data_IF_306793464377
#
_entry.id   IF_306793464377
#
_cell.length_a   1.000
_cell.length_b   1.000
_cell.length_c   1.000
_cell.angle_alpha   90.00
_cell.angle_beta   90.00
_cell.angle_gamma   90.00
#
_symmetry.space_group_name_H-M   'P 1'
#
loop_
_entity.id
_entity.type
_entity.pdbx_description
1 polymer ?
#
# COMPACT_ATOMS: atom_id res chain seq x y z
N UNK A 1 -9.06 -15.18 -87.18
CA UNK A 1 -9.80 -15.30 -86.12
C UNK A 1 -9.26 -16.19 -85.66
N UNK A 2 -9.07 -16.48 -84.52
CA UNK A 2 -8.66 -17.80 -84.01
C UNK A 2 -9.49 -17.55 -82.49
N UNK A 3 -10.67 -18.11 -82.22
CA UNK A 3 -11.79 -18.00 -81.07
C UNK A 3 -10.58 -18.83 -80.41
N UNK A 4 -9.98 -18.28 -79.04
CA UNK A 4 -9.36 -19.27 -77.76
C UNK A 4 -10.40 -19.66 -76.79
N UNK A 5 -10.69 -21.16 -77.11
CA UNK A 5 -11.67 -21.62 -76.18
C UNK A 5 -11.51 -21.76 -75.01
N UNK A 6 -11.90 -20.91 -73.85
CA UNK A 6 -11.53 -21.24 -72.30
C UNK A 6 -13.05 -22.36 -71.99
N UNK A 7 -11.74 -23.06 -71.53
CA UNK A 7 -12.52 -24.66 -70.54
C UNK A 7 -13.32 -24.00 -69.79
N UNK A 8 -14.07 -24.52 -69.33
CA UNK A 8 -14.82 -24.05 -68.02
C UNK A 8 -13.63 -25.17 -66.97
N UNK A 9 -12.98 -24.30 -65.89
CA UNK A 9 -12.55 -24.51 -64.42
C UNK A 9 -12.92 -25.49 -63.98
N UNK A 10 -13.30 -26.57 -63.61
CA UNK A 10 -13.38 -27.88 -62.89
C UNK A 10 -14.12 -27.16 -61.59
N UNK A 11 -15.38 -27.29 -60.69
CA UNK A 11 -15.18 -26.84 -59.05
C UNK A 11 -14.72 -26.99 -58.09
N UNK A 12 -13.58 -26.17 -58.13
CA UNK A 12 -12.71 -26.18 -56.89
C UNK A 12 -13.47 -26.88 -55.36
N UNK A 13 -13.19 -28.04 -54.99
CA UNK A 13 -13.63 -28.58 -53.70
C UNK A 13 -13.45 -27.71 -52.62
N UNK A 14 -14.66 -28.32 -51.63
CA UNK A 14 -15.10 -27.45 -50.35
C UNK A 14 -13.64 -27.21 -49.28
N UNK A 15 -13.13 -28.15 -49.15
CA UNK A 15 -11.63 -28.82 -48.50
C UNK A 15 -10.25 -27.82 -49.48
N UNK A 16 -10.17 -27.42 -50.86
CA UNK A 16 -9.13 -27.16 -51.28
C UNK A 16 -10.01 -25.23 -50.77
N UNK A 17 -10.85 -24.90 -50.83
CA UNK A 17 -11.62 -24.12 -50.46
C UNK A 17 -10.96 -23.13 -48.86
N UNK A 18 -11.30 -24.31 -48.24
CA UNK A 18 -10.74 -24.37 -46.48
C UNK A 18 -9.47 -24.64 -46.35
N UNK A 19 -8.58 -24.99 -47.40
CA UNK A 19 -6.93 -25.26 -46.99
C UNK A 19 -6.76 -23.65 -47.57
N UNK A 20 -7.32 -22.82 -48.42
CA UNK A 20 -6.71 -21.05 -49.12
C UNK A 20 -6.74 -20.71 -47.76
N UNK A 21 -8.14 -20.21 -46.83
CA UNK A 21 -8.86 -19.38 -46.43
C UNK A 21 -7.70 -19.69 -44.67
N UNK A 22 -7.15 -21.08 -44.63
CA UNK A 22 -6.45 -21.01 -43.26
C UNK A 22 -5.10 -20.30 -43.18
N UNK A 23 -4.52 -20.16 -43.68
CA UNK A 23 -3.62 -18.97 -42.99
C UNK A 23 -3.67 -17.31 -42.95
N UNK A 24 -4.99 -17.01 -43.51
CA UNK A 24 -5.63 -15.93 -43.74
C UNK A 24 -6.34 -15.57 -42.23
N UNK A 25 -6.98 -16.94 -42.33
CA UNK A 25 -7.54 -16.88 -40.60
C UNK A 25 -6.42 -16.96 -39.66
N UNK A 26 -5.19 -17.54 -39.55
CA UNK A 26 -4.34 -18.07 -38.49
C UNK A 26 -4.17 -16.36 -38.09
N UNK A 27 -3.54 -15.60 -39.13
CA UNK A 27 -2.65 -14.26 -39.23
C UNK A 27 -3.39 -13.20 -38.64
N UNK A 28 -5.04 -13.30 -38.56
CA UNK A 28 -6.23 -12.63 -37.80
C UNK A 28 -6.32 -13.17 -36.58
N UNK A 29 -6.62 -14.26 -36.26
CA UNK A 29 -6.17 -14.68 -34.95
C UNK A 29 -4.26 -14.63 -34.20
N UNK A 30 -3.83 -14.51 -34.66
CA UNK A 30 -2.13 -13.71 -34.03
C UNK A 30 -2.33 -12.20 -34.10
N UNK A 31 -2.75 -12.03 -34.74
CA UNK A 31 -2.92 -10.28 -34.47
C UNK A 31 -4.10 -10.25 -33.20
N UNK A 32 -5.01 -10.64 -33.36
CA UNK A 32 -5.91 -10.69 -31.71
C UNK A 32 -5.50 -11.02 -30.94
N UNK A 33 -4.02 -12.06 -30.67
CA UNK A 33 -3.37 -12.40 -29.39
C UNK A 33 -2.44 -11.52 -29.26
N UNK A 34 -2.13 -10.74 -30.15
CA UNK A 34 -0.87 -9.51 -30.10
C UNK A 34 -1.15 -8.59 -28.92
N UNK A 35 -2.47 -7.80 -29.34
CA UNK A 35 -3.62 -6.82 -29.11
C UNK A 35 -4.18 -7.36 -27.68
N UNK A 36 -4.45 -8.78 -27.65
CA UNK A 36 -4.82 -9.16 -26.20
C UNK A 36 -3.49 -9.36 -24.87
N UNK A 37 -2.09 -9.28 -26.18
CA UNK A 37 -1.10 -9.78 -25.08
C UNK A 37 -0.75 -8.17 -24.15
N UNK A 38 -0.86 -7.50 -25.64
CA UNK A 38 -0.24 -5.99 -25.50
C UNK A 38 -1.43 -5.26 -24.58
N UNK A 39 -2.62 -5.38 -24.31
CA UNK A 39 -3.59 -5.21 -23.34
C UNK A 39 -3.12 -5.70 -21.63
N UNK A 40 -2.87 -7.28 -22.17
CA UNK A 40 -2.55 -7.51 -20.35
C UNK A 40 -0.95 -7.03 -20.11
N UNK A 41 -0.08 -6.52 -20.56
CA UNK A 41 1.01 -6.36 -20.50
C UNK A 41 0.76 -4.62 -19.93
N UNK A 42 -0.13 -3.78 -20.29
CA UNK A 42 -0.38 -2.91 -20.24
C UNK A 42 -1.15 -2.55 -18.73
N UNK A 43 -2.17 -3.05 -18.47
CA UNK A 43 -2.50 -3.81 -17.23
C UNK A 43 -1.43 -4.29 -16.42
N UNK A 44 -0.65 -4.98 -16.47
CA UNK A 44 0.71 -5.53 -15.61
C UNK A 44 1.46 -4.56 -15.16
N UNK A 45 1.86 -3.58 -16.52
CA UNK A 45 2.67 -2.12 -16.00
C UNK A 45 1.55 -1.25 -14.90
N UNK A 46 0.34 -1.25 -15.35
CA UNK A 46 -0.55 -0.26 -14.15
C UNK A 46 -0.63 -0.62 -12.99
N UNK A 47 -0.64 -2.01 -12.89
CA UNK A 47 -1.00 -2.67 -11.48
C UNK A 47 0.79 -2.59 -10.57
N UNK A 48 1.69 -2.75 -11.37
CA UNK A 48 2.91 -2.19 -10.89
C UNK A 48 3.14 -0.47 -10.27
N UNK A 49 2.88 0.14 -11.13
CA UNK A 49 3.02 1.80 -11.09
C UNK A 49 2.15 2.11 -10.09
N UNK A 50 0.75 1.35 -9.37
CA UNK A 50 0.23 1.46 -8.37
C UNK A 50 0.83 0.79 -6.67
N UNK A 51 1.52 -0.15 -7.72
CA UNK A 51 2.53 -1.03 -5.78
C UNK A 51 3.38 0.10 -5.76
N UNK A 52 3.71 0.26 -6.90
CA UNK A 52 4.76 1.99 -6.06
C UNK A 52 4.52 2.60 -5.77
N UNK A 53 3.48 2.85 -6.35
CA UNK A 53 2.54 4.42 -5.20
C UNK A 53 2.06 4.36 -4.13
N UNK A 54 1.55 3.07 -3.60
CA UNK A 54 1.62 2.38 -2.62
C UNK A 54 2.26 2.31 -1.15
N UNK A 55 3.75 2.01 -1.98
CA UNK A 55 4.87 1.63 -1.11
C UNK A 55 5.47 2.48 -1.34
N UNK A 56 5.29 3.74 -1.91
CA UNK A 56 5.41 5.34 -1.09
C UNK A 56 4.77 5.96 0.15
N UNK A 57 3.48 5.83 0.01
CA UNK A 57 2.89 5.69 1.07
C UNK A 57 2.90 4.56 2.08
N UNK A 58 3.37 3.78 2.26
CA UNK A 58 3.55 2.94 3.42
C UNK A 58 4.97 3.43 3.90
N UNK A 59 5.97 3.50 2.98
CA UNK A 59 7.37 4.15 3.51
C UNK A 59 6.93 5.16 3.95
N UNK A 60 5.92 6.17 4.01
CA UNK A 60 6.29 7.66 4.42
C UNK A 60 5.17 7.12 5.75
N UNK A 61 4.03 6.24 6.07
CA UNK A 61 3.65 5.74 7.30
C UNK A 61 4.29 5.38 8.23
N UNK A 62 5.30 4.19 7.95
CA UNK A 62 6.58 3.83 8.35
C UNK A 62 7.64 5.28 9.09
N UNK A 63 8.09 5.95 8.43
CA UNK A 63 9.05 7.28 8.13
C UNK A 63 8.15 7.92 9.49
N UNK A 64 7.12 8.22 9.57
CA UNK A 64 6.13 9.12 10.23
C UNK A 64 5.90 8.39 11.54
N UNK A 65 5.83 6.93 11.49
CA UNK A 65 5.61 6.08 13.14
C UNK A 65 7.23 5.82 13.88
N UNK A 66 8.11 6.24 12.78
CA UNK A 66 9.61 6.16 13.60
C UNK A 66 10.05 7.54 14.12
N UNK A 67 9.55 8.34 13.73
CA UNK A 67 9.68 10.16 14.00
C UNK A 67 8.90 9.86 15.41
N UNK A 68 7.39 9.48 15.54
CA UNK A 68 7.14 9.70 16.90
C UNK A 68 7.38 9.15 17.86
N UNK A 69 8.05 7.64 17.22
CA UNK A 69 8.65 6.76 18.34
C UNK A 69 9.83 7.69 19.02
N UNK A 70 10.71 8.26 17.96
CA UNK A 70 11.77 8.78 18.92
C UNK A 70 11.24 10.24 19.66
N UNK A 71 10.83 10.93 19.23
CA UNK A 71 9.82 11.67 20.02
C UNK A 71 9.29 11.50 20.87
N UNK A 72 9.00 10.25 21.16
CA UNK A 72 8.42 9.79 22.55
C UNK A 72 9.24 9.43 23.79
N UNK A 73 10.87 9.21 22.69
CA UNK A 73 11.83 8.58 23.85
C UNK A 73 12.29 9.63 24.59
N UNK A 74 12.32 10.96 23.17
CA UNK A 74 13.19 12.17 24.28
C UNK A 74 12.50 12.65 25.02
N UNK A 75 11.32 12.84 24.83
CA UNK A 75 10.37 13.03 26.07
C UNK A 75 10.50 12.46 27.23
N UNK A 76 10.45 11.27 27.03
CA UNK A 76 10.29 10.34 28.38
C UNK A 76 11.93 10.64 29.05
N UNK A 77 13.02 10.73 28.41
CA UNK A 77 14.67 11.21 29.00
C UNK A 77 14.28 12.40 29.40
N UNK A 78 13.44 14.05 28.97
CA UNK A 78 13.32 15.05 29.33
C UNK A 78 12.18 14.92 30.67
N UNK A 79 11.09 14.10 30.65
CA UNK A 79 10.56 13.66 31.87
C UNK A 79 11.05 13.17 32.67
N UNK A 80 12.00 12.29 32.99
CA UNK A 80 12.57 11.59 34.11
C UNK A 80 13.66 12.53 34.61
N UNK A 81 14.56 13.61 33.82
CA UNK A 81 14.92 14.29 34.16
C UNK A 81 14.12 15.60 35.20
N UNK A 82 13.20 15.67 34.82
CA UNK A 82 12.70 16.72 35.38
C UNK A 82 12.04 16.00 36.59
N UNK A 83 11.87 14.92 36.48
CA UNK A 83 11.36 14.33 37.63
C UNK A 83 12.29 14.29 38.68
N UNK A 84 13.54 13.71 38.55
CA UNK A 84 14.42 13.73 39.52
C UNK A 84 14.90 15.03 39.98
N UNK A 85 14.74 16.09 38.97
CA UNK A 85 15.29 17.35 39.36
C UNK A 85 13.82 18.10 40.79
N UNK A 86 12.79 17.82 40.51
CA UNK A 86 11.70 17.96 41.18
C UNK A 86 11.16 16.76 42.29
N UNK A 87 12.33 16.29 42.87
CA UNK A 87 12.81 15.03 43.29
C UNK A 87 11.24 13.78 43.91
N UNK A 88 10.93 14.20 42.24
CA UNK A 88 9.80 13.04 42.38
C UNK A 88 8.28 13.61 43.24
N UNK A 89 8.24 15.25 43.03
CA UNK A 89 7.22 15.54 43.51
C UNK A 89 5.73 15.21 42.58
N UNK A 90 4.86 15.22 42.95
CA UNK A 90 3.10 15.05 42.14
C UNK A 90 2.49 16.70 42.29
N UNK A 91 2.66 17.09 40.91
CA UNK A 91 2.14 18.44 40.75
C UNK A 91 1.04 18.37 41.06
N UNK A 92 0.89 19.40 42.15
CA UNK A 92 -0.95 19.85 42.03
C UNK A 92 -1.21 21.14 41.18
N UNK A 93 -2.20 20.47 40.43
CA UNK A 93 -2.55 21.22 39.49
C UNK A 93 -4.02 21.58 40.02
N UNK A 94 -4.77 23.36 39.50
CA UNK A 94 -5.66 23.89 40.13
C UNK A 94 -6.91 23.23 39.54
N UNK A 95 -7.89 22.72 40.21
CA UNK A 95 -9.29 22.25 40.21
C UNK A 95 -9.63 22.77 39.00
N UNK A 96 -10.82 21.55 38.32
CA UNK A 96 -11.20 22.07 37.11
C UNK A 96 -12.40 23.24 37.39
N UNK A 97 -12.62 24.62 36.62
CA UNK A 97 -13.24 25.67 36.36
C UNK A 97 -12.41 27.15 36.91
N UNK A 98 -11.55 26.79 37.49
CA UNK A 98 -11.28 28.19 38.04
C UNK A 98 -9.53 28.65 37.71
N UNK A 99 -9.61 28.37 36.26
CA UNK A 99 -8.37 28.80 35.49
C UNK A 99 -8.84 29.08 33.24
N UNK A 100 -9.54 28.32 33.30
CA UNK A 100 -10.12 28.23 32.01
C UNK A 100 -11.71 28.58 31.87
N UNK A 101 -12.51 29.55 32.15
CA UNK A 101 -14.02 30.02 31.92
C UNK A 101 -14.39 29.35 30.65
N UNK A 102 -15.56 28.59 30.78
CA UNK A 102 -16.09 27.82 29.57
C UNK A 102 -15.92 26.80 29.16
N UNK A 103 -14.72 26.05 29.65
CA UNK A 103 -13.81 24.95 29.21
C UNK A 103 -14.15 23.79 29.99
N UNK A 104 -14.57 23.87 31.38
CA UNK A 104 -14.79 22.43 32.46
C UNK A 104 -14.47 21.15 32.12
N UNK A 105 -15.37 20.47 31.13
CA UNK A 105 -15.23 19.51 30.61
C UNK A 105 -13.82 19.23 30.38
N UNK A 106 -13.35 20.03 29.27
CA UNK A 106 -11.80 19.81 28.86
C UNK A 106 -11.11 19.99 29.70
N UNK A 107 -11.18 20.67 30.39
CA UNK A 107 -9.77 20.76 31.45
C UNK A 107 -10.01 19.54 32.50
N UNK A 108 -11.36 18.81 32.76
CA UNK A 108 -11.58 17.63 33.88
C UNK A 108 -10.90 16.65 32.76
N UNK A 109 -10.70 16.89 31.90
CA UNK A 109 -9.88 15.72 30.41
C UNK A 109 -8.71 15.64 30.69
N UNK A 110 -8.05 16.94 30.52
CA UNK A 110 -7.28 17.63 30.24
C UNK A 110 -6.43 17.04 31.85
N UNK A 111 -6.87 17.54 32.80
CA UNK A 111 -6.38 17.02 33.81
C UNK A 111 -6.54 15.64 34.81
N UNK A 112 -7.11 14.49 34.10
CA UNK A 112 -7.80 13.30 33.89
C UNK A 112 -6.33 13.01 33.52
N UNK A 113 -5.51 13.34 32.01
CA UNK A 113 -4.61 13.17 31.27
C UNK A 113 -3.34 13.23 31.69
N UNK A 114 -3.28 14.46 32.41
CA UNK A 114 -2.31 14.36 33.52
C UNK A 114 -2.02 13.94 34.60
N UNK A 115 -2.69 13.77 35.16
CA UNK A 115 -2.72 13.62 37.31
C UNK A 115 -3.01 11.94 36.47
N UNK A 116 -2.14 10.62 37.41
CA UNK A 116 -2.29 9.66 37.26
C UNK A 116 -3.44 9.18 38.71
N UNK A 117 -4.92 8.87 38.34
CA UNK A 117 -6.31 8.89 39.02
C UNK A 117 -6.02 7.16 39.55
N UNK A 118 -6.18 7.22 41.03
CA UNK A 118 -6.35 5.88 41.21
C UNK A 118 -5.60 4.20 40.36
N UNK A 119 -4.27 4.79 40.20
CA UNK A 119 -3.57 3.49 39.37
C UNK A 119 -4.01 3.45 38.32
N UNK A 120 -5.01 3.89 37.75
CA UNK A 120 -5.12 3.77 36.31
C UNK A 120 -4.18 4.72 35.46
N UNK A 121 -3.65 4.39 34.39
CA UNK A 121 -2.40 5.28 33.71
C UNK A 121 -2.93 6.70 32.81
N UNK A 122 -2.54 7.69 33.61
CA UNK A 122 -2.32 8.86 32.84
C UNK A 122 -1.89 9.08 31.89
N UNK A 123 -2.76 9.77 30.38
CA UNK A 123 -2.15 10.16 29.47
C UNK A 123 -3.27 9.83 29.01
N UNK A 124 -3.71 9.63 27.31
CA UNK A 124 -4.71 9.35 26.38
C UNK A 124 -5.08 8.16 26.20
N UNK A 125 -6.01 7.85 26.32
CA UNK A 125 -7.01 6.53 25.93
C UNK A 125 -5.76 5.81 24.89
N UNK A 126 -5.73 4.32 25.21
CA UNK A 126 -5.40 3.75 24.27
C UNK A 126 -6.70 3.73 22.89
N UNK A 127 -5.95 3.94 21.84
CA UNK A 127 -6.29 3.95 20.93
C UNK A 127 -6.77 2.32 20.30
N UNK A 128 -8.65 2.23 19.89
CA UNK A 128 -8.70 0.94 19.38
C UNK A 128 -8.86 1.65 17.86
N UNK A 129 -8.25 0.52 17.32
CA UNK A 129 -8.46 0.75 15.48
C UNK A 129 -9.23 -0.56 15.50
N UNK A 130 -10.56 0.05 14.45
CA UNK A 130 -11.19 -0.88 13.45
C UNK A 130 -10.15 -1.82 13.45
N UNK A 131 -11.21 -3.07 14.36
CA UNK A 131 -10.92 -4.29 13.41
C UNK A 131 -11.27 -4.99 12.21
N UNK A 132 -9.95 -5.55 11.69
CA UNK A 132 -9.74 -6.13 10.25
C UNK A 132 -10.45 -7.24 10.52
N UNK A 133 -12.02 -7.39 9.56
CA UNK A 133 -12.23 -8.54 9.43
C UNK A 133 -12.44 -9.37 8.45
N UNK A 134 -11.71 -9.53 6.96
CA UNK A 134 -11.26 -10.30 6.49
C UNK A 134 -9.67 -11.34 6.96
N UNK A 135 -10.61 -12.36 6.93
CA UNK A 135 -9.26 -13.42 7.46
C UNK A 135 -8.34 -13.74 6.25
N UNK A 136 -8.49 -13.33 4.94
CA UNK A 136 -6.89 -13.29 4.09
C UNK A 136 -5.77 -11.99 4.80
N UNK A 137 -6.72 -10.84 4.55
CA UNK A 137 -6.17 -9.55 5.02
C UNK A 137 -5.40 -10.00 6.49
N UNK A 138 -5.76 -10.77 7.61
CA UNK A 138 -4.77 -11.08 8.98
C UNK A 138 -3.97 -11.72 8.63
N UNK A 139 -4.21 -12.73 7.43
CA UNK A 139 -3.22 -14.04 7.60
C UNK A 139 -1.89 -13.35 6.76
N UNK A 140 -2.15 -12.60 5.50
CA UNK A 140 -1.16 -11.82 4.99
C UNK A 140 -0.43 -11.18 5.75
N UNK A 141 -1.12 -9.80 6.70
CA UNK A 141 -0.71 -9.42 7.71
C UNK A 141 0.37 -9.82 8.71
N UNK A 142 0.06 -11.39 9.69
CA UNK A 142 1.05 -12.19 10.57
C UNK A 142 2.16 -12.06 9.11
N UNK A 143 2.22 -12.79 8.24
CA UNK A 143 2.93 -13.36 7.25
C UNK A 143 3.85 -11.98 6.83
N UNK A 144 3.48 -10.77 6.56
CA UNK A 144 4.42 -9.79 6.84
C UNK A 144 5.29 -9.34 7.53
N UNK A 145 4.47 -9.65 9.03
CA UNK A 145 4.63 -9.44 10.16
C UNK A 145 6.38 -10.44 10.84
N UNK A 146 5.74 -11.53 10.28
CA UNK A 146 6.65 -12.68 10.30
C UNK A 146 7.81 -13.16 9.32
N UNK A 147 7.75 -11.81 8.56
CA UNK A 147 8.59 -12.28 7.28
C UNK A 147 8.78 -13.36 6.80
N UNK A 148 7.85 -13.97 6.20
CA UNK A 148 7.84 -14.92 5.09
C UNK A 148 8.06 -14.74 3.78
N UNK A 149 8.61 -15.96 3.47
CA UNK A 149 8.91 -15.93 1.73
C UNK A 149 8.47 -15.03 0.68
N UNK A 150 8.83 -14.09 -0.07
CA UNK A 150 7.60 -12.97 -1.08
C UNK A 150 6.67 -13.94 -1.77
N UNK A 151 6.97 -14.88 -2.33
CA UNK A 151 6.62 -16.12 -3.08
C UNK A 151 5.14 -16.63 -2.26
N UNK A 152 5.23 -17.07 -0.85
CA UNK A 152 4.62 -16.77 0.37
C UNK A 152 3.45 -15.76 0.28
N UNK A 153 4.33 -14.24 0.57
CA UNK A 153 3.22 -13.50 0.35
C UNK A 153 2.21 -13.28 -0.71
N UNK A 154 2.42 -13.15 -1.96
CA UNK A 154 1.93 -13.24 -3.04
C UNK A 154 1.05 -13.62 -3.39
N UNK A 155 0.92 -15.20 -2.70
CA UNK A 155 -0.10 -16.42 -2.65
C UNK A 155 -1.18 -15.98 -1.54
N UNK A 156 -0.79 -15.84 -0.85
CA UNK A 156 -1.75 -14.81 0.17
C UNK A 156 -2.64 -13.54 -0.61
N UNK A 157 -1.60 -13.01 -1.18
CA UNK A 157 -2.28 -11.44 -1.45
C UNK A 157 -3.04 -11.80 -2.78
N UNK A 158 -2.88 -12.86 -3.26
CA UNK A 158 -3.65 -13.09 -4.54
C UNK A 158 -5.04 -13.09 -4.32
N UNK A 159 -5.39 -14.34 -3.11
CA UNK A 159 -6.44 -14.00 -2.58
C UNK A 159 -7.44 -12.53 -1.46
N UNK A 160 -6.55 -11.50 -1.03
CA UNK A 160 -6.93 -10.86 -0.81
C UNK A 160 -7.88 -9.77 -1.42
N UNK A 161 -9.22 -9.70 -0.97
CA UNK A 161 -10.42 -8.41 -2.34
C UNK A 161 -9.86 -7.51 -1.85
N UNK A 162 -9.37 -6.18 -2.99
CA UNK A 162 -9.08 -5.01 -2.83
C UNK A 162 -10.38 -4.12 -2.28
N UNK A 163 -11.34 -4.16 -2.42
CA UNK A 163 -12.41 -3.45 -2.07
C UNK A 163 -12.52 -3.75 -0.43
N UNK A 164 -12.12 -4.91 0.61
CA UNK A 164 -12.00 -4.96 1.22
C UNK A 164 -10.71 -4.31 2.50
N UNK A 165 -9.76 -4.33 1.52
CA UNK A 165 -8.29 -3.75 1.85
C UNK A 165 -8.62 -2.42 1.92
N UNK A 166 -8.80 -1.83 0.73
CA UNK A 166 -9.25 -0.19 0.52
C UNK A 166 -9.76 0.35 1.90
N UNK A 167 -11.61 -0.12 1.65
CA UNK A 167 -12.36 -0.23 2.95
C UNK A 167 -11.13 -0.39 4.55
N UNK A 168 -10.53 -1.05 4.44
CA UNK A 168 -9.60 -0.89 5.71
C UNK A 168 -8.84 -0.61 6.05
N UNK A 169 -8.44 0.69 5.04
CA UNK A 169 -7.26 1.93 4.97
C UNK A 169 -8.36 2.67 5.73
N UNK A 170 -8.95 3.37 4.46
CA UNK A 170 -9.93 4.36 4.71
C UNK A 170 -10.44 4.62 5.93
N UNK A 171 -11.23 2.92 6.89
CA UNK A 171 -11.92 2.79 8.19
C UNK A 171 -10.62 3.15 9.06
N UNK A 172 -9.50 3.03 8.62
CA UNK A 172 -8.29 3.17 9.76
C UNK A 172 -7.88 4.87 9.85
N UNK A 173 -7.88 5.24 8.45
CA UNK A 173 -7.30 6.93 8.11
C UNK A 173 -8.52 7.71 8.98
N UNK A 174 -9.63 7.02 8.92
CA UNK A 174 -10.91 8.05 8.92
C UNK A 174 -10.99 8.12 10.52
N UNK A 175 -10.68 6.79 11.28
CA UNK A 175 -10.38 6.78 13.10
C UNK A 175 -9.53 7.42 13.75
N UNK A 176 -8.03 7.53 13.11
CA UNK A 176 -7.08 8.11 13.28
C UNK A 176 -6.99 9.70 13.28
N UNK A 177 -7.87 9.86 11.98
CA UNK A 177 -8.43 11.71 12.14
C UNK A 177 -9.53 11.83 13.07
N UNK A 178 -10.21 11.32 13.45
CA UNK A 178 -11.30 11.35 14.01
C UNK A 178 -10.55 11.66 15.68
N UNK A 179 -9.44 10.58 16.08
CA UNK A 179 -8.72 10.19 17.14
C UNK A 179 -7.66 12.29 17.46
N UNK A 180 -7.22 12.38 16.17
CA UNK A 180 -6.50 13.62 16.51
C UNK A 180 -7.60 15.05 16.88
N UNK A 181 -8.52 15.30 15.99
CA UNK A 181 -9.42 15.91 16.34
C UNK A 181 -10.06 15.51 17.59
N UNK A 182 -10.37 14.57 18.30
CA UNK A 182 -10.91 14.34 19.87
C UNK A 182 -9.47 14.91 20.68
N UNK A 183 -8.29 14.89 19.95
CA UNK A 183 -7.31 15.02 21.28
C UNK A 183 -6.98 16.26 20.78
N UNK A 184 -6.47 16.68 20.02
CA UNK A 184 -5.88 18.10 19.78
C UNK A 184 -6.57 19.20 20.91
N UNK A 185 -7.73 19.42 21.13
CA UNK A 185 -8.33 20.73 22.11
C UNK A 185 -8.06 20.20 24.07
N UNK A 186 -8.06 18.35 23.97
CA UNK A 186 -7.46 18.41 25.27
C UNK A 186 -6.21 18.71 25.42
N UNK A 187 -5.26 18.37 24.23
CA UNK A 187 -3.75 18.46 24.45
C UNK A 187 -3.71 20.18 25.00
N UNK A 188 -4.00 21.08 23.87
CA UNK A 188 -4.02 22.19 23.98
C UNK A 188 -4.24 22.65 25.47
N UNK A 189 -5.23 22.22 26.40
CA UNK A 189 -5.64 22.09 27.68
C UNK A 189 -4.72 21.83 28.76
N UNK A 190 -4.20 20.96 28.71
CA UNK A 190 -3.00 20.35 28.94
C UNK A 190 -1.67 21.00 29.23
N UNK A 191 -1.26 21.46 27.84
CA UNK A 191 -0.38 22.52 27.81
C UNK A 191 -0.07 23.91 28.42
N UNK A 192 -1.70 24.34 28.34
CA UNK A 192 -1.71 25.46 28.74
C UNK A 192 -2.08 25.30 30.30
N UNK A 193 -2.44 24.22 31.31
CA UNK A 193 -2.54 23.79 32.49
C UNK A 193 -0.94 23.87 33.04
N UNK A 194 -0.02 23.33 32.37
CA UNK A 194 1.71 23.33 32.23
C UNK A 194 2.11 24.03 32.42
N UNK A 195 2.01 25.16 31.29
CA UNK A 195 2.00 26.63 31.36
C UNK A 195 1.99 27.57 32.72
N UNK A 196 0.32 27.89 32.89
CA UNK A 196 0.19 28.56 33.82
C UNK A 196 0.91 27.54 35.74
N UNK A 197 0.75 26.43 35.76
CA UNK A 197 1.54 26.01 36.57
C UNK A 197 3.40 27.08 36.74
N UNK A 198 3.98 27.34 35.92
CA UNK A 198 5.29 27.30 35.84
C UNK A 198 5.00 28.85 35.88
N UNK A 199 3.87 29.98 35.92
CA UNK A 199 3.98 31.07 36.46
C UNK A 199 4.32 31.37 37.51
N UNK A 200 5.52 31.96 38.43
CA UNK A 200 6.14 32.20 39.67
C UNK A 200 5.56 33.94 39.64
N UNK A 201 5.27 34.35 40.60
CA UNK A 201 5.07 35.88 41.40
C UNK A 201 5.56 36.43 41.82
N UNK A 202 6.72 37.34 41.27
CA UNK A 202 7.87 37.81 41.67
C UNK A 202 7.49 38.45 42.81
N UNK A 203 6.50 39.08 43.36
CA UNK A 203 6.42 39.21 44.94
C UNK A 203 5.82 38.45 45.79
N UNK A 204 5.94 36.71 45.87
CA UNK A 204 5.25 36.09 46.39
C UNK A 204 6.85 35.65 47.44
N UNK A 205 6.49 35.31 48.44
CA UNK A 205 7.56 35.17 49.46
C UNK A 205 8.50 34.15 49.24
N UNK A 206 9.79 34.27 49.80
CA UNK A 206 10.90 33.17 48.99
C UNK A 206 10.85 31.48 49.15
N UNK A 207 9.83 31.14 50.36
CA UNK A 207 9.12 29.69 50.47
C UNK A 207 8.23 29.70 49.86
N UNK A 208 7.17 30.52 48.71
CA UNK A 208 6.29 30.08 47.92
C UNK A 208 6.89 29.95 46.62
N UNK A 209 7.53 30.82 46.39
CA UNK A 209 8.68 30.94 45.09
C UNK A 209 8.92 29.70 44.90
N UNK A 210 9.83 28.96 45.98
CA UNK A 210 10.62 27.88 46.21
C UNK A 210 9.46 26.95 45.77
N UNK A 211 8.48 26.36 46.52
CA UNK A 211 7.69 25.40 46.15
C UNK A 211 6.60 24.93 45.30
N UNK A 212 6.70 26.97 44.40
CA UNK A 212 5.93 27.19 43.40
C UNK A 212 6.91 26.38 42.05
N UNK A 213 8.08 26.57 42.34
CA UNK A 213 9.23 26.67 41.51
C UNK A 213 9.27 24.64 41.30
N UNK A 214 9.27 24.47 42.26
CA UNK A 214 9.39 22.74 42.34
C UNK A 214 7.99 21.79 41.78
N UNK A 215 6.73 22.43 42.05
CA UNK A 215 5.57 22.03 41.32
C UNK A 215 5.35 22.76 39.84
N UNK A 216 6.02 23.46 39.45
CA UNK A 216 6.20 23.83 38.39
C UNK A 216 6.99 22.62 37.42
N UNK A 217 8.47 22.42 38.01
CA UNK A 217 9.12 21.53 37.32
C UNK A 217 8.24 20.13 37.13
N UNK A 218 7.82 19.58 38.43
CA UNK A 218 7.04 18.51 38.48
C UNK A 218 5.89 18.41 37.38
N UNK A 219 5.26 19.55 37.07
CA UNK A 219 4.06 19.88 35.98
C UNK A 219 4.51 19.54 34.58
N UNK A 220 5.81 20.51 34.73
CA UNK A 220 6.48 20.49 33.40
C UNK A 220 6.85 18.42 33.09
N UNK A 221 7.45 18.08 33.86
CA UNK A 221 7.59 16.73 33.75
C UNK A 221 6.41 15.98 33.49
N UNK A 222 5.11 16.27 33.93
CA UNK A 222 3.92 14.90 34.00
C UNK A 222 3.35 15.78 32.30
N UNK A 223 3.63 17.32 31.99
CA UNK A 223 3.60 17.04 30.52
C UNK A 223 4.25 16.87 29.45
N UNK A 224 5.49 16.71 29.82
CA UNK A 224 6.77 15.39 29.05
C UNK A 224 6.12 14.00 29.06
N UNK A 225 5.86 13.78 30.25
CA UNK A 225 5.23 12.34 29.94
C UNK A 225 3.77 12.36 29.25
N UNK A 226 2.79 13.21 29.24
CA UNK A 226 1.94 13.10 28.37
C UNK A 226 1.82 13.11 27.23
N UNK A 227 3.17 13.96 26.49
CA UNK A 227 3.59 13.84 25.01
C UNK A 227 4.23 12.81 24.99
N UNK A 228 4.86 12.11 25.72
CA UNK A 228 5.70 10.75 25.40
C UNK A 228 4.23 9.60 25.29
N UNK A 229 3.46 9.45 25.67
CA UNK A 229 2.54 8.62 25.74
C UNK A 229 1.38 8.97 24.56
N UNK A 230 1.14 10.29 24.20
CA UNK A 230 0.79 10.28 22.55
C UNK A 230 1.19 10.03 21.71
N UNK A 231 2.67 10.45 21.56
CA UNK A 231 3.29 10.26 20.88
C UNK A 231 3.68 8.81 20.44
N UNK A 232 3.50 7.64 21.37
CA UNK A 232 3.71 6.24 21.23
C UNK A 232 2.32 5.81 21.04
N UNK A 233 1.05 6.50 21.03
CA UNK A 233 -0.37 5.95 21.01
C UNK A 233 -0.09 6.41 19.17
N UNK A 234 0.11 7.26 18.89
CA UNK A 234 0.21 7.86 17.49
C UNK A 234 0.89 6.82 16.59
N UNK A 235 2.38 6.65 17.09
CA UNK A 235 3.54 6.02 16.24
C UNK A 235 2.55 4.55 15.76
N UNK A 236 2.18 4.03 17.34
CA UNK A 236 1.08 2.63 16.93
C UNK A 236 0.34 3.09 15.88
N UNK A 237 -0.47 4.01 15.69
CA UNK A 237 -1.45 4.00 14.41
C UNK A 237 -1.25 3.76 13.12
N UNK A 238 0.10 4.92 12.92
CA UNK A 238 0.58 5.10 11.38
C UNK A 238 1.11 3.61 11.38
N UNK A 239 1.44 3.26 12.24
CA UNK A 239 2.64 1.59 11.87
C UNK A 239 1.20 0.57 11.24
N UNK A 240 0.12 0.64 11.90
CA UNK A 240 -0.97 0.42 11.83
C UNK A 240 -1.45 0.58 10.51
N UNK A 241 -1.56 1.77 9.83
CA UNK A 241 -1.74 2.14 8.55
C UNK A 241 -0.91 1.65 7.48
N UNK A 242 0.48 1.20 8.23
CA UNK A 242 1.27 1.45 7.17
C UNK A 242 1.67 -0.08 6.45
N UNK A 243 1.47 -0.98 7.42
CA UNK A 243 0.88 -2.25 7.53
C UNK A 243 -0.17 -2.76 6.40
N UNK A 244 -1.20 -1.83 6.63
CA UNK A 244 -2.58 -2.03 5.83
C UNK A 244 -1.89 -1.43 4.20
N UNK A 245 -1.24 -0.47 4.11
CA UNK A 245 -0.47 0.07 2.82
C UNK A 245 0.51 -1.16 2.59
N UNK A 246 1.17 -1.56 3.04
CA UNK A 246 2.10 -2.83 2.36
C UNK A 246 1.31 -4.01 2.07
N UNK A 247 -0.04 -4.42 2.93
CA UNK A 247 -0.26 -5.48 1.86
C UNK A 247 -1.19 -4.77 0.68
N UNK A 248 -1.49 -3.75 0.92
CA UNK A 248 -1.89 -3.27 -0.20
C UNK A 248 -0.93 -3.06 -1.96
N UNK A 249 0.39 -3.16 -1.08
CA UNK A 249 1.75 -3.05 -2.29
C UNK A 249 1.47 -4.83 -2.79
N UNK A 250 1.44 -5.39 -2.00
CA UNK A 250 2.09 -6.79 -1.84
C UNK A 250 0.38 -7.65 -3.17
N UNK A 251 -0.80 -7.00 -2.58
CA UNK A 251 -2.03 -7.45 -3.49
C UNK A 251 -1.56 -6.49 -5.10
N UNK A 252 -1.35 -5.44 -5.05
CA UNK A 252 -1.08 -4.97 -6.67
C UNK A 252 0.01 -5.40 -7.25
N UNK A 253 1.12 -5.78 -6.87
CA UNK A 253 2.00 -6.44 -7.29
C UNK A 253 1.51 -8.29 -7.88
N UNK A 254 0.49 -8.81 -6.47
CA UNK A 254 0.17 -10.16 -6.95
C UNK A 254 -0.63 -10.23 -8.29
N UNK A 255 -1.03 -8.75 -8.70
CA UNK A 255 -2.16 -8.76 -9.87
C UNK A 255 -1.34 -8.13 -11.03
N UNK A 256 -0.32 -7.51 -10.78
CA UNK A 256 0.68 -7.32 -11.87
C UNK A 256 1.07 -8.49 -12.36
N UNK A 257 1.79 -9.36 -11.59
CA UNK A 257 2.16 -10.97 -12.16
C UNK A 257 1.14 -11.64 -12.52
N UNK A 258 -0.38 -11.94 -12.18
CA UNK A 258 -1.26 -12.70 -12.77
C UNK A 258 -0.89 -11.96 -14.07
N UNK A 259 -1.28 -10.57 -14.34
CA UNK A 259 -1.47 -10.00 -15.61
C UNK A 259 -0.18 -10.07 -17.01
N UNK A 260 1.10 -10.36 -16.10
CA UNK A 260 2.14 -10.55 -17.13
C UNK A 260 2.25 -11.90 -16.95
N UNK A 261 1.88 -12.97 -16.47
CA UNK A 261 1.75 -14.31 -16.56
C UNK A 261 0.79 -14.64 -18.14
N UNK A 262 -0.90 -14.13 -17.92
CA UNK A 262 -1.60 -13.77 -18.70
C UNK A 262 -0.92 -13.52 -20.25
N UNK A 263 -0.47 -12.24 -20.54
CA UNK A 263 0.39 -11.94 -21.66
C UNK A 263 0.90 -12.71 -22.20
N UNK A 264 2.03 -13.25 -21.71
CA UNK A 264 2.86 -14.55 -21.72
C UNK A 264 2.01 -15.69 -22.81
N UNK A 265 0.93 -16.06 -21.75
CA UNK A 265 0.34 -17.26 -22.41
C UNK A 265 -0.19 -16.85 -23.70
N UNK A 266 -1.07 -15.42 -23.86
CA UNK A 266 -1.15 -14.73 -24.86
C UNK A 266 0.30 -14.13 -26.43
N UNK A 267 1.26 -14.22 -25.94
CA UNK A 267 2.25 -14.12 -26.42
C UNK A 267 2.50 -15.93 -27.11
N UNK A 268 2.39 -17.19 -26.52
CA UNK A 268 2.78 -18.11 -26.77
C UNK A 268 1.89 -18.68 -27.69
N UNK A 269 0.21 -18.07 -27.90
CA UNK A 269 -1.04 -18.73 -28.37
C UNK A 269 -0.73 -17.60 -29.77
N UNK A 270 -0.09 -16.56 -29.47
CA UNK A 270 0.11 -16.17 -31.15
C UNK A 270 1.75 -16.68 -31.58
N UNK A 271 2.32 -16.75 -31.10
CA UNK A 271 3.79 -17.91 -31.60
C UNK A 271 3.69 -18.61 -32.79
N UNK A 272 2.51 -19.54 -31.69
CA UNK A 272 1.97 -20.92 -32.30
C UNK A 272 0.88 -20.87 -32.95
N UNK A 273 0.16 -19.74 -33.46
CA UNK A 273 -0.69 -19.25 -34.40
C UNK A 273 -0.09 -18.62 -35.70
N UNK A 274 1.14 -18.29 -35.82
CA UNK A 274 2.07 -17.20 -36.81
C UNK A 274 3.01 -19.26 -37.13
N UNK A 275 3.85 -19.71 -36.27
CA UNK A 275 3.89 -21.20 -36.50
C UNK A 275 3.49 -22.41 -37.80
N UNK A 276 1.29 -22.15 -37.23
CA UNK A 276 1.06 -22.87 -37.85
C UNK A 276 0.62 -22.35 -39.39
N UNK A 277 0.24 -20.79 -39.44
CA UNK A 277 0.17 -20.35 -40.59
C UNK A 277 1.57 -20.31 -41.98
N UNK A 278 2.71 -20.46 -41.08
CA UNK A 278 3.80 -20.55 -42.00
C UNK A 278 3.40 -22.39 -42.54
N UNK A 279 3.57 -23.24 -41.55
CA UNK A 279 3.50 -24.65 -41.99
C UNK A 279 2.36 -24.67 -43.39
N UNK A 280 0.81 -24.20 -42.64
CA UNK A 280 -0.11 -23.95 -44.04
C UNK A 280 0.82 -23.65 -45.00
N UNK A 281 1.04 -22.06 -44.99
CA UNK A 281 1.62 -21.88 -46.19
C UNK A 281 2.33 -22.52 -47.07
N UNK A 282 3.23 -23.33 -46.58
CA UNK A 282 4.46 -24.11 -47.07
C UNK A 282 3.55 -25.00 -47.59
N UNK A 283 2.86 -25.84 -46.89
CA UNK A 283 1.68 -26.68 -47.48
C UNK A 283 1.18 -26.45 -48.74
N UNK A 284 0.18 -25.67 -48.64
CA UNK A 284 -0.17 -24.56 -49.80
C UNK A 284 0.95 -24.37 -51.12
N UNK A 285 1.91 -24.23 -51.05
CA UNK A 285 3.26 -23.89 -51.72
C UNK A 285 3.33 -24.74 -52.37
N UNK A 286 3.63 -26.23 -51.85
CA UNK A 286 3.96 -27.90 -52.32
C UNK A 286 2.69 -28.09 -53.02
N UNK A 287 2.10 -28.08 -53.18
CA UNK A 287 0.90 -28.44 -54.07
C UNK A 287 0.88 -27.71 -55.33
N UNK A 288 1.34 -26.28 -55.18
CA UNK A 288 1.65 -25.44 -56.27
C UNK A 288 2.40 -25.22 -57.13
N UNK A 289 3.62 -25.66 -56.13
CA UNK A 289 4.79 -25.59 -57.40
C UNK A 289 5.53 -24.35 -57.61
N UNK A 290 4.92 -23.09 -56.37
CA UNK A 290 5.44 -22.21 -56.73
C UNK A 290 6.26 -21.75 -55.62
N UNK A 291 7.70 -21.14 -56.77
CA UNK A 291 8.77 -20.95 -55.52
C UNK A 291 8.31 -19.86 -54.55
N UNK A 292 8.00 -18.61 -55.76
CA UNK A 292 7.75 -17.24 -54.67
C UNK A 292 6.89 -17.68 -53.22
N UNK A 293 6.14 -18.72 -53.14
CA UNK A 293 5.58 -19.10 -51.98
C UNK A 293 6.43 -19.63 -51.26
N UNK A 294 7.49 -20.53 -51.46
CA UNK A 294 8.42 -21.09 -50.56
C UNK A 294 9.32 -20.12 -49.92
N UNK A 295 10.13 -18.78 -50.44
CA UNK A 295 11.09 -17.50 -50.47
C UNK A 295 10.12 -17.38 -49.32
N UNK A 296 8.13 -17.17 -49.14
CA UNK A 296 7.83 -16.10 -48.18
C UNK A 296 8.01 -16.93 -46.92
N UNK A 297 7.55 -18.72 -47.12
CA UNK A 297 7.36 -18.93 -45.68
C UNK A 297 8.90 -19.24 -45.22
N UNK A 298 9.71 -19.13 -45.76
CA UNK A 298 11.43 -19.19 -45.89
C UNK A 298 11.59 -17.90 -44.84
N UNK A 299 11.13 -17.28 -44.74
CA UNK A 299 11.09 -15.69 -44.40
C UNK A 299 10.92 -15.26 -43.20
N UNK A 300 9.84 -15.85 -42.89
CA UNK A 300 8.36 -16.34 -42.16
C UNK A 300 9.21 -17.49 -41.22
N UNK A 301 9.89 -18.35 -41.51
CA UNK A 301 10.79 -19.23 -40.84
C UNK A 301 11.70 -18.45 -40.11
N UNK A 302 12.43 -17.76 -40.27
CA UNK A 302 13.82 -17.41 -40.09
C UNK A 302 12.70 -15.84 -38.91
N UNK A 303 12.47 -15.23 -39.32
CA UNK A 303 11.84 -14.58 -38.40
C UNK A 303 11.23 -14.94 -37.42
N UNK A 304 10.42 -16.07 -37.23
CA UNK A 304 10.17 -16.76 -36.15
C UNK A 304 11.78 -17.30 -35.18
N UNK A 305 12.62 -17.83 -35.44
CA UNK A 305 13.48 -18.44 -35.37
C UNK A 305 14.44 -17.13 -34.77
N UNK A 306 14.57 -15.66 -34.65
CA UNK A 306 15.06 -14.91 -34.86
C UNK A 306 14.66 -14.44 -33.26
N UNK A 307 13.49 -14.76 -33.22
CA UNK A 307 11.90 -14.35 -31.80
C UNK A 307 11.81 -15.41 -31.09
N UNK A 308 12.48 -16.21 -31.38
CA UNK A 308 12.17 -17.83 -30.43
C UNK A 308 13.83 -17.87 -29.44
N UNK A 309 14.84 -17.14 -30.49
CA UNK A 309 16.13 -17.18 -29.96
C UNK A 309 16.14 -16.02 -28.65
N UNK A 310 16.27 -14.98 -29.63
CA UNK A 310 15.96 -13.65 -27.78
C UNK A 310 14.96 -14.08 -26.89
N UNK A 311 14.00 -14.65 -27.34
CA UNK A 311 13.38 -15.05 -26.23
C UNK A 311 13.70 -16.20 -25.23
N UNK A 312 14.43 -17.14 -25.43
CA UNK A 312 15.31 -17.86 -24.79
C UNK A 312 16.24 -17.58 -24.19
N UNK A 313 16.74 -16.29 -24.80
CA UNK A 313 17.97 -15.75 -23.63
C UNK A 313 17.90 -14.21 -23.07
N UNK A 314 16.61 -14.00 -22.81
CA UNK A 314 15.95 -13.13 -21.36
C UNK A 314 14.59 -13.51 -20.58
#
# INVERSE_FOLDING_TARGET
>A
MSSDSTKPEEPKGLLQKLGAALPIGLTALATVFAGMSTGALQQAMYWKSQAAQDQSKATNQWSLAGFKRDRALTMQTSAAQLRAMSEYRVPMFAKPGTLLSGQDELQAKALGWLIEEKGDKAGPPRVKLPEITDENIKALRDGIETRQPETELLALAAKVNKDAINKAIDDTEKAVEQVDKEWDPIIKVAATLVQIEAIIRADAPDDERKKKAANATAAQATGFELEQRRYRAESFMNQAIAFLYEIRVKVSTAESDKHRRKSQHFFYAMLAAQVGAVISSLAIARQKMSVLWFFASFIGLVSIGIGAYVFLEG
#
